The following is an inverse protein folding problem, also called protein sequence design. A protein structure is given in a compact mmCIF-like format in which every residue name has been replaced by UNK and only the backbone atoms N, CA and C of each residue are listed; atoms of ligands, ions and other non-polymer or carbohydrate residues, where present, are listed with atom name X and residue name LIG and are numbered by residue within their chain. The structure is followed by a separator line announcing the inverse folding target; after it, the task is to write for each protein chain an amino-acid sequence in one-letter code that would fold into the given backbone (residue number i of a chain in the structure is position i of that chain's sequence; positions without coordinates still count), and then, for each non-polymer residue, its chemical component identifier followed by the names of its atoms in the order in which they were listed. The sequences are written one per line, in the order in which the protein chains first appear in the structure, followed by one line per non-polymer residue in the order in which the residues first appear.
data_IF_157629390801
#
_entry.id   IF_157629390801
#
_cell.length_a   1.000
_cell.length_b   1.000
_cell.length_c   1.000
_cell.angle_alpha   90.00
_cell.angle_beta   90.00
_cell.angle_gamma   90.00
#
_symmetry.space_group_name_H-M   'P 1'
#
loop_
_entity.id
_entity.type
_entity.pdbx_description
1 polymer ?
#
# COMPACT_ATOMS: atom_id res chain seq x y z
N UNK A 1 55.21 -17.75 3.99
CA UNK A 1 53.85 -17.13 3.14
C UNK A 1 52.92 -16.64 4.11
N UNK A 2 52.42 -15.81 3.95
CA UNK A 2 51.08 -15.31 4.41
C UNK A 2 50.01 -15.85 3.91
N UNK A 3 49.13 -15.88 5.07
CA UNK A 3 47.29 -15.76 4.71
C UNK A 3 47.18 -15.31 6.49
N UNK A 4 46.77 -13.88 6.62
CA UNK A 4 46.31 -13.17 7.77
C UNK A 4 44.50 -13.59 7.45
N UNK A 5 43.77 -13.95 8.37
CA UNK A 5 42.25 -14.07 8.00
C UNK A 5 41.74 -13.06 8.84
N UNK A 6 41.58 -11.79 7.62
CA UNK A 6 40.59 -10.62 8.17
C UNK A 6 39.26 -10.75 9.27
N UNK A 7 39.29 -10.41 10.20
CA UNK A 7 38.48 -10.76 10.98
C UNK A 7 37.16 -9.45 10.07
N UNK A 8 36.13 -9.61 9.80
CA UNK A 8 34.99 -8.44 9.81
C UNK A 8 34.65 -8.21 11.37
N UNK A 9 34.72 -6.69 10.96
CA UNK A 9 34.33 -5.54 12.06
C UNK A 9 32.86 -5.87 12.25
N UNK A 10 31.85 -6.47 13.41
CA UNK A 10 30.81 -6.72 14.13
C UNK A 10 30.65 -5.36 14.57
N UNK A 11 29.60 -4.23 14.26
CA UNK A 11 28.81 -3.00 14.47
C UNK A 11 28.46 -3.01 16.29
N UNK A 12 28.85 -1.85 17.24
CA UNK A 12 28.67 -2.75 18.34
C UNK A 12 26.82 -2.26 18.36
N UNK A 13 25.74 -2.82 19.31
CA UNK A 13 24.97 -2.57 19.55
C UNK A 13 24.15 -1.27 20.07
N UNK A 14 25.28 -0.62 20.51
CA UNK A 14 24.60 0.79 20.51
C UNK A 14 25.25 1.58 18.84
N UNK A 15 25.99 1.30 18.48
CA UNK A 15 25.58 1.78 16.92
C UNK A 15 24.48 1.32 16.29
N UNK A 16 24.71 0.09 16.30
CA UNK A 16 23.23 -0.71 15.54
C UNK A 16 21.96 0.19 15.83
N UNK A 17 21.20 0.34 17.30
CA UNK A 17 20.57 1.10 17.82
C UNK A 17 20.36 2.64 17.28
N UNK A 18 21.39 3.09 17.54
CA UNK A 18 21.41 4.71 16.99
C UNK A 18 20.72 4.87 15.76
N UNK A 19 21.69 3.76 14.82
CA UNK A 19 21.69 3.66 13.01
C UNK A 19 20.02 3.18 13.37
N UNK A 20 19.40 2.47 13.93
CA UNK A 20 18.30 2.24 13.50
C UNK A 20 17.15 3.09 14.07
N UNK A 21 17.58 4.36 15.34
CA UNK A 21 16.52 5.42 15.48
C UNK A 21 16.76 6.40 14.67
N UNK A 22 17.91 6.39 13.84
CA UNK A 22 18.30 7.85 13.09
C UNK A 22 17.46 7.14 11.11
N UNK A 23 17.16 5.88 11.04
CA UNK A 23 16.02 5.29 10.23
C UNK A 23 15.02 5.54 10.56
N UNK A 24 14.21 5.26 11.80
CA UNK A 24 13.13 5.30 12.28
C UNK A 24 12.59 6.86 12.48
N UNK A 25 13.50 7.73 12.54
CA UNK A 25 13.06 9.40 13.12
C UNK A 25 12.75 9.90 10.86
N UNK A 26 13.90 9.23 10.37
CA UNK A 26 13.64 9.60 8.67
C UNK A 26 12.68 9.18 8.24
N UNK A 27 11.93 7.96 8.16
CA UNK A 27 11.15 7.61 7.71
C UNK A 27 9.43 8.06 8.64
N UNK A 28 9.71 8.69 9.93
CA UNK A 28 8.55 9.32 10.41
C UNK A 28 8.75 10.92 9.44
N UNK A 29 9.78 11.53 9.43
CA UNK A 29 9.78 12.54 8.78
C UNK A 29 9.16 12.45 7.15
N UNK A 30 9.28 11.14 6.45
CA UNK A 30 8.88 11.61 5.68
C UNK A 30 7.42 10.77 5.42
N UNK A 31 6.86 10.37 6.34
CA UNK A 31 5.30 9.78 6.76
C UNK A 31 4.61 10.80 6.80
N UNK A 32 4.90 11.89 7.59
CA UNK A 32 4.42 13.25 8.01
C UNK A 32 4.56 14.21 7.00
N UNK A 33 5.07 14.17 6.48
CA UNK A 33 5.40 15.31 4.76
C UNK A 33 3.94 14.86 4.01
N UNK A 34 4.26 13.60 3.79
CA UNK A 34 3.57 12.51 2.87
C UNK A 34 1.78 12.63 3.58
N UNK A 35 1.59 12.48 4.96
CA UNK A 35 0.13 12.68 5.24
C UNK A 35 -0.14 13.99 5.16
N UNK A 36 0.50 15.18 5.23
CA UNK A 36 0.38 16.62 5.71
C UNK A 36 0.15 16.63 3.89
N UNK A 37 0.78 16.51 2.79
CA UNK A 37 0.56 16.57 1.53
C UNK A 37 -0.49 16.21 1.02
N UNK A 38 -0.90 14.91 1.52
CA UNK A 38 -2.37 14.07 1.32
C UNK A 38 -3.59 14.69 1.68
N UNK A 39 -3.46 15.35 3.07
CA UNK A 39 -4.85 16.34 3.27
C UNK A 39 -4.93 16.99 3.27
N UNK A 40 -3.67 18.07 2.38
CA UNK A 40 -3.73 19.49 1.90
C UNK A 40 -4.61 19.10 0.28
N UNK A 41 -4.05 18.14 -0.17
CA UNK A 41 -4.56 18.29 -1.76
C UNK A 41 -5.98 17.70 -1.77
N UNK A 42 -6.76 16.95 -0.36
CA UNK A 42 -7.99 16.37 -0.49
C UNK A 42 -8.65 17.90 0.18
N UNK A 43 -8.13 18.48 0.63
CA UNK A 43 -8.68 20.07 0.96
C UNK A 43 -9.08 20.66 0.05
N UNK A 44 -8.14 20.61 -0.75
CA UNK A 44 -7.81 21.43 -2.03
C UNK A 44 -8.80 20.65 -3.27
N UNK A 45 -9.54 20.03 -3.19
CA UNK A 45 -10.17 18.84 -4.04
C UNK A 45 -9.40 18.34 -5.27
N UNK A 46 -8.44 18.36 -5.04
CA UNK A 46 -7.09 17.33 -5.98
C UNK A 46 -7.62 16.06 -5.77
N UNK A 47 -7.86 15.66 -7.35
CA UNK A 47 -8.18 14.32 -7.20
C UNK A 47 -7.19 13.51 -8.55
N UNK A 48 -6.03 13.61 -8.13
CA UNK A 48 -5.01 13.32 -9.30
C UNK A 48 -4.17 12.34 -9.02
N UNK A 49 -2.90 11.50 -10.05
CA UNK A 49 -2.07 10.70 -10.01
C UNK A 49 -1.07 10.47 -8.91
N UNK A 50 -0.94 12.17 -8.63
CA UNK A 50 0.27 11.98 -7.68
C UNK A 50 -0.75 11.84 -5.96
N UNK A 51 -2.14 12.49 -5.85
CA UNK A 51 -3.03 12.30 -4.91
C UNK A 51 -3.10 10.61 -4.50
N UNK A 52 -3.08 9.63 -5.72
CA UNK A 52 -3.31 8.25 -5.09
C UNK A 52 -1.94 7.84 -5.34
N UNK A 53 -0.30 7.92 -5.55
CA UNK A 53 0.73 7.66 -5.44
C UNK A 53 0.87 7.88 -4.00
N UNK A 54 0.64 9.37 -3.50
CA UNK A 54 1.13 9.84 -1.90
C UNK A 54 0.13 8.73 -0.69
N UNK A 55 -0.91 8.44 -1.34
CA UNK A 55 -1.96 7.78 -0.18
C UNK A 55 -1.62 6.34 -0.63
N UNK A 56 -0.52 6.02 -1.57
CA UNK A 56 -0.55 4.15 -1.72
C UNK A 56 0.98 4.39 -1.01
N UNK A 57 1.77 5.01 -1.20
CA UNK A 57 2.69 5.45 0.03
C UNK A 57 2.36 5.35 1.76
N UNK A 58 1.46 5.95 1.80
CA UNK A 58 1.14 6.02 3.30
C UNK A 58 0.48 4.42 3.26
N UNK A 59 -0.53 3.91 2.76
CA UNK A 59 -1.08 3.07 3.11
C UNK A 59 -0.39 1.54 3.15
N UNK A 60 0.76 1.36 2.24
CA UNK A 60 1.63 0.62 2.19
C UNK A 60 2.55 0.43 3.48
N UNK A 61 2.43 1.38 4.32
CA UNK A 61 2.52 1.60 5.55
C UNK A 61 2.17 1.73 6.98
N UNK A 62 0.96 1.88 6.64
CA UNK A 62 -0.38 1.92 7.53
C UNK A 62 -1.43 1.21 6.71
N UNK A 63 -2.14 -0.01 6.76
CA UNK A 63 -3.15 0.04 5.83
C UNK A 63 -4.36 -0.18 6.79
N UNK A 64 -4.33 0.14 8.10
CA UNK A 64 -5.74 0.64 9.01
C UNK A 64 -6.24 2.26 8.79
N UNK A 65 -5.45 3.31 7.88
CA UNK A 65 -5.73 4.10 8.20
C UNK A 65 -6.88 4.38 6.99
N UNK A 66 -8.46 4.12 7.77
CA UNK A 66 -9.80 4.20 6.74
C UNK A 66 -9.95 5.84 6.16
N UNK A 67 -9.17 7.21 6.66
CA UNK A 67 -9.51 8.08 6.12
C UNK A 67 -8.82 8.41 5.00
N UNK A 68 -7.83 7.82 4.48
CA UNK A 68 -6.92 7.83 2.99
C UNK A 68 -7.83 6.63 2.37
N UNK A 69 -8.36 5.72 2.73
CA UNK A 69 -8.93 4.80 1.61
C UNK A 69 -10.14 5.26 1.48
N UNK A 70 -10.55 6.31 2.33
CA UNK A 70 -11.88 7.38 1.57
C UNK A 70 -11.38 8.26 0.53
N UNK A 71 -10.45 8.83 0.60
CA UNK A 71 -9.86 9.98 -0.38
C UNK A 71 -9.25 9.27 -1.66
N UNK A 72 -8.86 8.31 -1.41
CA UNK A 72 -8.81 6.88 -2.65
C UNK A 72 -9.84 6.57 -3.29
N UNK A 73 -10.93 6.44 -2.51
CA UNK A 73 -12.06 6.16 -3.74
C UNK A 73 -12.52 7.31 -4.31
N UNK A 74 -12.13 8.51 -3.36
CA UNK A 74 -12.98 10.28 -3.96
C UNK A 74 -11.89 10.24 -5.39
N UNK A 75 -10.60 9.89 -5.34
CA UNK A 75 -9.91 9.86 -6.09
C UNK A 75 -10.46 9.13 -7.55
N UNK A 76 -10.15 7.46 -6.91
CA UNK A 76 -10.16 6.73 -8.29
C UNK A 76 -12.13 7.51 -8.84
N UNK A 77 -12.88 7.41 -8.05
CA UNK A 77 -13.99 8.05 -8.42
C UNK A 77 -14.04 9.39 -9.82
N UNK A 78 -13.21 9.86 -9.36
CA UNK A 78 -13.07 11.42 -10.11
C UNK A 78 -12.48 10.73 -11.62
N UNK A 79 -11.14 9.83 -11.50
CA UNK A 79 -10.16 9.54 -12.47
C UNK A 79 -11.26 8.80 -13.47
N UNK A 80 -12.36 8.11 -13.22
CA UNK A 80 -13.47 7.82 -14.12
C UNK A 80 -14.37 8.02 -14.71
N UNK A 81 -14.45 9.79 -14.12
CA UNK A 81 -15.39 10.70 -15.37
C UNK A 81 -13.86 11.66 -16.19
N UNK A 82 -13.00 11.18 -15.93
CA UNK A 82 -11.89 12.29 -16.92
C UNK A 82 -10.93 11.15 -17.51
N UNK A 83 -11.22 9.94 -17.62
CA UNK A 83 -10.36 9.21 -18.60
C UNK A 83 -11.10 8.13 -19.17
N UNK A 84 -9.99 7.41 -20.47
CA UNK A 84 -11.02 6.72 -21.25
C UNK A 84 -11.26 5.37 -20.25
N UNK A 85 -11.84 4.69 -21.00
CA UNK A 85 -12.32 2.96 -20.46
C UNK A 85 -11.22 2.33 -20.47
N UNK A 86 -10.39 1.90 -21.22
CA UNK A 86 -9.11 1.73 -20.76
C UNK A 86 -7.92 1.73 -20.12
N UNK A 87 -8.03 3.58 -20.02
CA UNK A 87 -7.17 4.00 -18.61
C UNK A 87 -7.44 3.12 -17.60
N UNK A 88 -8.77 3.72 -17.05
CA UNK A 88 -9.47 3.27 -15.89
C UNK A 88 -9.82 1.84 -15.85
N UNK A 89 -9.74 0.64 -16.81
CA UNK A 89 -9.15 -0.43 -16.47
C UNK A 89 -7.75 -1.03 -15.57
N UNK A 90 -7.00 0.23 -16.49
CA UNK A 90 -4.94 -0.06 -16.52
C UNK A 90 -5.48 0.05 -14.34
N UNK A 91 -5.68 1.20 -14.14
CA UNK A 91 -5.58 2.01 -12.92
C UNK A 91 -6.30 1.19 -12.03
N UNK A 92 -7.47 0.41 -12.17
CA UNK A 92 -8.45 -0.68 -11.20
C UNK A 92 -7.50 -2.00 -11.17
N UNK A 93 -6.94 -1.83 -12.27
CA UNK A 93 -6.12 -3.36 -12.58
C UNK A 93 -4.62 -3.11 -11.37
N UNK A 94 -3.95 -2.06 -11.64
CA UNK A 94 -2.41 -1.50 -10.53
C UNK A 94 -3.28 -1.52 -9.36
N UNK A 95 -4.32 -1.02 -8.87
CA UNK A 95 -5.50 -0.89 -7.64
C UNK A 95 -5.35 -2.51 -6.96
N UNK A 96 -5.79 -3.20 -7.86
CA UNK A 96 -5.99 -4.78 -7.48
C UNK A 96 -4.66 -5.09 -6.69
N UNK A 97 -3.62 -4.94 -7.51
CA UNK A 97 -2.37 -5.66 -7.25
C UNK A 97 -1.37 -4.85 -5.82
N UNK A 98 -1.40 -3.46 -6.08
CA UNK A 98 -1.61 -2.94 -4.64
C UNK A 98 -2.31 -3.48 -3.23
N UNK A 99 -3.60 -3.72 -3.37
CA UNK A 99 -4.56 -4.21 -2.54
C UNK A 99 -3.81 -5.66 -2.19
N UNK A 100 -3.52 -6.27 -3.29
CA UNK A 100 -2.60 -7.93 -2.67
C UNK A 100 -1.26 -7.43 -2.09
N UNK A 101 -0.79 -6.68 -2.32
CA UNK A 101 0.68 -6.07 -1.33
C UNK A 101 -0.05 -5.94 -0.18
N UNK A 102 -1.03 -5.08 0.13
CA UNK A 102 -1.73 -4.96 1.88
C UNK A 102 -1.49 -5.70 2.03
N UNK A 103 -2.70 -6.33 1.65
CA UNK A 103 -2.61 -8.12 2.18
C UNK A 103 -1.57 -8.83 2.94
N UNK A 104 -0.47 -9.05 1.67
CA UNK A 104 0.51 -9.98 2.26
C UNK A 104 1.26 -9.42 3.13
N UNK A 105 1.10 -7.95 3.56
CA UNK A 105 1.70 -7.03 5.48
C UNK A 105 0.68 -7.67 6.12
N UNK A 106 -0.78 -7.61 6.05
CA UNK A 106 -1.49 -7.82 6.78
C UNK A 106 -3.11 -8.10 5.89
N UNK A 107 -3.13 -9.86 6.24
CA UNK A 107 -4.06 -10.49 5.75
C UNK A 107 -5.07 -9.87 6.19
N UNK A 108 -5.76 -10.10 7.49
CA UNK A 108 -6.91 -9.34 8.64
C UNK A 108 -7.53 -8.06 8.22
N UNK A 109 -6.50 -6.97 7.34
CA UNK A 109 -7.03 -5.54 7.51
C UNK A 109 -8.44 -5.61 6.57
N UNK A 110 -9.25 -4.84 7.45
CA UNK A 110 -10.78 -4.86 7.32
C UNK A 110 -10.61 -3.74 5.86
N UNK A 111 -9.84 -2.58 6.05
CA UNK A 111 -9.84 -1.41 5.01
C UNK A 111 -9.35 -2.04 3.59
N UNK A 112 -8.53 -2.88 3.69
CA UNK A 112 -7.84 -3.82 2.74
C UNK A 112 -9.25 -4.12 1.68
N UNK A 113 -9.16 -5.38 2.39
CA UNK A 113 -11.21 -5.81 2.00
C UNK A 113 -11.97 -5.11 1.17
N UNK A 114 -12.38 -4.65 2.25
CA UNK A 114 -13.27 -3.35 1.99
C UNK A 114 -13.17 -2.82 0.99
N UNK A 115 -12.12 -2.31 0.52
CA UNK A 115 -11.76 -1.34 -0.66
C UNK A 115 -11.11 -2.27 -2.31
N UNK A 116 -10.48 -3.66 -1.35
CA UNK A 116 -10.47 -4.78 -3.03
C UNK A 116 -12.12 -5.00 -3.44
N UNK A 117 -13.06 -5.34 -2.67
CA UNK A 117 -14.37 -5.57 -2.74
C UNK A 117 -15.13 -3.97 -3.79
N UNK A 118 -15.18 -2.85 -2.79
CA UNK A 118 -15.25 -2.02 -3.79
C UNK A 118 -14.82 -1.62 -5.27
N UNK A 119 -13.21 -2.11 -5.26
CA UNK A 119 -12.29 -2.06 -6.46
C UNK A 119 -13.09 -2.85 -7.46
N UNK A 120 -13.15 -4.22 -6.88
CA UNK A 120 -13.89 -4.91 -8.10
C UNK A 120 -15.40 -4.52 -8.40
N UNK A 121 -16.19 -4.16 -7.91
CA UNK A 121 -17.60 -3.79 -7.97
C UNK A 121 -17.78 -2.91 -9.32
N UNK A 122 -16.47 -1.71 -9.10
CA UNK A 122 -16.11 -0.95 -10.64
C UNK A 122 -15.28 -1.08 -11.55
N UNK A 123 -14.78 -1.86 -11.70
CA UNK A 123 -14.07 -2.50 -12.77
C UNK A 123 -14.55 -2.85 -14.07
N UNK A 124 -14.29 -2.20 -15.54
CA UNK A 124 -15.01 -2.23 -16.49
C UNK A 124 -14.78 -3.47 -16.85
N UNK A 125 -14.00 -4.27 -16.79
CA UNK A 125 -13.90 -5.71 -17.00
C UNK A 125 -13.38 -6.24 -16.20
N UNK A 126 -14.02 -6.76 -15.06
CA UNK A 126 -13.38 -7.84 -14.07
C UNK A 126 -12.86 -9.44 -14.60
N UNK A 127 -11.77 -9.56 -14.03
CA UNK A 127 -11.06 -10.61 -14.13
C UNK A 127 -11.46 -11.75 -13.00
N UNK A 128 -12.54 -12.55 -12.96
CA UNK A 128 -13.37 -13.40 -11.71
C UNK A 128 -12.36 -14.43 -11.48
N UNK A 129 -11.34 -15.02 -12.42
CA UNK A 129 -10.27 -15.92 -12.45
C UNK A 129 -9.24 -15.39 -11.69
N UNK A 130 -8.93 -14.33 -11.34
CA UNK A 130 -7.58 -13.53 -10.64
C UNK A 130 -8.37 -14.04 -9.79
N UNK A 131 -9.37 -13.11 -9.09
CA UNK A 131 -10.30 -13.30 -8.31
C UNK A 131 -10.21 -14.30 -6.87
N UNK A 132 -11.01 -15.32 -7.50
CA UNK A 132 -10.83 -16.75 -6.95
C UNK A 132 -9.32 -16.98 -6.47
N UNK A 133 -8.51 -17.09 -7.37
CA UNK A 133 -6.92 -17.57 -7.30
C UNK A 133 -6.69 -17.04 -5.96
N UNK A 134 -6.85 -15.64 -5.90
CA UNK A 134 -6.40 -14.67 -4.67
C UNK A 134 -6.89 -15.18 -3.27
N UNK A 135 -8.13 -15.19 -3.57
CA UNK A 135 -9.30 -16.26 -2.49
C UNK A 135 -8.39 -17.62 -1.88
N UNK A 136 -8.15 -18.21 -2.73
CA UNK A 136 -7.25 -19.57 -2.62
C UNK A 136 -6.37 -19.38 -2.12
N UNK A 137 -5.01 -18.73 -2.32
CA UNK A 137 -3.90 -18.01 -2.12
C UNK A 137 -4.08 -17.38 -0.27
N UNK A 138 -4.93 -16.83 -0.11
CA UNK A 138 -5.33 -16.09 1.33
C UNK A 138 -5.30 -16.87 1.91
N UNK A 139 -6.49 -18.11 1.64
CA UNK A 139 -7.30 -19.35 2.62
C UNK A 139 -5.76 -20.05 2.22
N UNK A 140 -5.17 -20.66 1.75
CA UNK A 140 -3.78 -21.73 1.91
C UNK A 140 -3.23 -21.23 3.02
N UNK A 141 -2.72 -19.74 3.13
CA UNK A 141 -1.82 -19.06 3.89
C UNK A 141 -2.36 -19.14 5.11
N UNK A 142 -4.09 -19.18 5.67
CA UNK A 142 -4.44 -19.03 6.49
C UNK A 142 -5.49 -19.56 6.63
N UNK A 143 -5.55 -21.04 7.02
CA UNK A 143 -6.94 -22.07 6.56
C UNK A 143 -8.18 -21.68 8.06
N UNK A 144 -7.72 -20.67 9.22
CA UNK A 144 -8.47 -20.60 9.98
C UNK A 144 -8.77 -18.68 9.44
N UNK A 145 -8.69 -18.19 8.56
CA UNK A 145 -9.27 -16.91 7.99
C UNK A 145 -11.15 -16.54 7.95
N UNK A 146 -12.04 -17.71 8.95
CA UNK A 146 -13.37 -17.67 9.20
C UNK A 146 -13.41 -17.98 10.42
N UNK A 147 -12.69 -18.03 11.49
CA UNK A 147 -12.95 -17.98 13.18
C UNK A 147 -12.59 -16.76 13.44
#
# INVERSE_FOLDING_TARGET
MCLDHGRVKVKSTAQQEEEKRKEREKKLKIYVAARDACFSKRKEGIFDDEALQISQQLLSSNPDFATLWNYRREILMHLETVKEEDEVQKIYVAELSFLESCLKVNPKSYGSWHHRWWVSTRLPKPDWARELNLCDRCLSLDDRNCE
#
